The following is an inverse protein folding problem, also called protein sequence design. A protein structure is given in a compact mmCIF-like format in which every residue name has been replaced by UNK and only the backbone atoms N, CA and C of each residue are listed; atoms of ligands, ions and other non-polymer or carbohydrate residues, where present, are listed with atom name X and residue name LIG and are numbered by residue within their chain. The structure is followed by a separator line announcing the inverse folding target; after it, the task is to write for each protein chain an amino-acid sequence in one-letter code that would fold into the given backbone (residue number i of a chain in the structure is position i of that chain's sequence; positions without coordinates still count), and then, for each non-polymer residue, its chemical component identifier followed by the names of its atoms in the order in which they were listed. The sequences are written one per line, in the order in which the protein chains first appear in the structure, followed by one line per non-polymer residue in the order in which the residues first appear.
data_IF_017115507701
#
_entry.id   IF_017115507701
#
_cell.length_a   1.000
_cell.length_b   1.000
_cell.length_c   1.000
_cell.angle_alpha   90.00
_cell.angle_beta   90.00
_cell.angle_gamma   90.00
#
_symmetry.space_group_name_H-M   'P 1'
#
loop_
_entity.id
_entity.type
_entity.pdbx_description
1 polymer ?
#
# COMPACT_ATOMS: atom_id res chain seq x y z
N UNK A 1 0.35 4.95 -5.01
CA UNK A 1 -0.55 3.24 -4.82
C UNK A 1 -2.01 3.49 -5.32
N UNK A 2 -2.70 4.83 -5.04
CA UNK A 2 -3.81 4.23 -5.38
C UNK A 2 -4.13 4.12 -6.72
N UNK A 3 -4.05 5.13 -7.82
CA UNK A 3 -3.95 5.05 -9.61
C UNK A 3 -3.02 3.69 -9.88
N UNK A 4 -1.84 3.45 -9.13
CA UNK A 4 -0.71 2.20 -9.79
C UNK A 4 -1.96 1.07 -8.83
N UNK A 5 -2.52 1.01 -8.04
CA UNK A 5 -3.61 -0.54 -7.92
C UNK A 5 -4.67 -0.42 -8.67
N UNK A 6 -5.37 0.56 -9.40
CA UNK A 6 -6.54 1.10 -10.62
C UNK A 6 -5.53 0.53 -11.77
N UNK A 7 -4.34 0.79 -11.97
CA UNK A 7 -3.95 0.35 -13.24
C UNK A 7 -3.59 -0.98 -13.11
N UNK A 8 -3.30 -1.73 -11.67
CA UNK A 8 -2.55 -3.14 -11.72
C UNK A 8 -4.09 -4.06 -12.05
N UNK A 9 -5.26 -3.50 -11.64
CA UNK A 9 -6.42 -3.90 -11.80
C UNK A 9 -7.20 -4.23 -12.70
N UNK A 10 -7.20 -3.15 -13.65
CA UNK A 10 -7.19 -3.00 -15.40
C UNK A 10 -6.36 -3.50 -16.18
N UNK A 11 -5.33 -3.27 -16.18
CA UNK A 11 -4.32 -3.98 -16.76
C UNK A 11 -3.89 -5.49 -16.61
N UNK A 12 -4.47 -5.97 -15.42
CA UNK A 12 -4.30 -7.45 -14.84
C UNK A 12 -3.01 -8.09 -14.98
N UNK A 13 -1.91 -6.83 -15.06
CA UNK A 13 -0.57 -7.08 -15.22
C UNK A 13 0.24 -6.26 -13.92
N UNK A 14 1.58 -6.70 -13.40
CA UNK A 14 2.74 -6.48 -12.63
C UNK A 14 3.74 -6.21 -12.96
N UNK A 15 3.90 -6.71 -14.00
CA UNK A 15 5.67 -6.59 -14.27
C UNK A 15 6.56 -5.73 -13.61
N UNK A 16 6.37 -4.39 -14.27
CA UNK A 16 6.54 -2.77 -13.76
C UNK A 16 6.59 -2.86 -12.59
N UNK A 17 5.86 -3.47 -11.40
CA UNK A 17 5.64 -3.07 -10.15
C UNK A 17 6.55 -3.41 -9.67
N UNK A 18 7.71 -2.73 -9.10
CA UNK A 18 8.47 -3.48 -8.14
C UNK A 18 7.74 -3.96 -6.42
N UNK A 19 8.61 -5.47 -5.78
CA UNK A 19 7.82 -6.07 -4.90
C UNK A 19 8.21 -5.60 -3.72
N UNK A 20 9.45 -4.89 -3.51
CA UNK A 20 10.28 -4.38 -3.24
C UNK A 20 9.62 -3.11 -2.68
N UNK A 21 9.23 -2.47 -3.65
CA UNK A 21 8.67 -0.80 -3.32
C UNK A 21 7.40 -1.07 -2.74
N UNK A 22 6.65 -2.27 -2.67
CA UNK A 22 4.91 -2.28 -2.38
C UNK A 22 5.58 -2.86 -1.06
N UNK A 23 6.48 -3.88 -0.03
CA UNK A 23 6.52 -4.00 1.14
C UNK A 23 6.92 -3.10 1.60
N UNK A 24 7.76 -1.86 0.93
CA UNK A 24 8.33 -0.86 1.71
C UNK A 24 7.30 0.16 2.15
N UNK A 25 6.48 0.76 1.21
CA UNK A 25 5.37 1.17 1.45
C UNK A 25 3.90 0.70 2.67
N UNK A 26 4.43 -0.63 2.28
CA UNK A 26 3.27 -0.95 3.25
C UNK A 26 3.94 -0.84 4.67
N UNK A 27 5.08 -1.00 5.15
CA UNK A 27 6.40 -1.10 6.34
C UNK A 27 5.98 0.15 6.97
N UNK A 28 6.04 1.51 5.76
CA UNK A 28 6.22 3.40 6.14
C UNK A 28 5.10 3.09 6.74
N UNK A 29 3.85 2.59 5.53
CA UNK A 29 2.83 3.32 6.15
C UNK A 29 2.01 2.68 7.76
N UNK A 30 2.52 1.93 7.75
CA UNK A 30 2.36 1.09 9.35
C UNK A 30 3.37 1.95 10.98
N UNK A 31 4.22 2.21 9.93
CA UNK A 31 5.32 3.01 10.79
C UNK A 31 4.63 4.52 11.36
N UNK A 32 4.05 4.99 10.04
CA UNK A 32 3.06 6.43 10.70
C UNK A 32 2.35 6.10 10.99
N UNK A 33 1.13 5.16 10.96
CA UNK A 33 -0.30 4.70 11.57
C UNK A 33 0.14 4.66 13.50
N UNK A 34 1.01 3.71 13.44
CA UNK A 34 2.17 3.41 14.89
C UNK A 34 2.52 4.95 15.86
N UNK A 35 3.16 5.84 14.60
CA UNK A 35 3.66 7.28 15.13
C UNK A 35 2.01 8.20 14.92
N UNK A 36 1.16 7.90 14.52
CA UNK A 36 0.05 8.54 14.75
C UNK A 36 -0.23 8.48 15.58
N UNK A 37 -0.61 6.99 16.36
CA UNK A 37 -1.13 6.80 17.66
C UNK A 37 0.00 7.23 18.87
N UNK A 38 0.69 7.03 19.17
CA UNK A 38 1.85 8.13 19.88
C UNK A 38 1.21 9.65 19.55
N UNK A 39 0.90 10.16 19.22
CA UNK A 39 0.98 11.49 19.21
C UNK A 39 -0.71 11.85 18.78
N UNK A 40 -1.22 10.62 19.60
CA UNK A 40 -3.19 10.56 19.52
C UNK A 40 -3.73 11.38 18.34
N UNK A 41 -2.98 11.52 17.17
CA UNK A 41 -3.43 12.08 15.90
C UNK A 41 -4.04 11.37 14.70
N UNK A 42 -5.36 11.09 15.13
CA UNK A 42 -6.28 11.02 14.18
C UNK A 42 -6.07 11.44 12.72
N UNK A 43 -5.76 11.98 12.35
CA UNK A 43 -5.62 12.05 10.75
C UNK A 43 -4.37 11.26 10.50
N UNK A 44 -3.38 11.52 11.62
CA UNK A 44 -2.42 10.48 10.38
C UNK A 44 -2.65 8.99 10.62
N UNK A 45 -3.13 8.60 11.53
CA UNK A 45 -3.56 6.98 12.03
C UNK A 45 -4.76 6.82 10.70
N UNK A 46 -5.57 7.81 10.59
CA UNK A 46 -6.32 7.18 9.24
C UNK A 46 -6.12 7.34 8.55
N UNK A 47 -5.41 8.23 7.80
CA UNK A 47 -4.59 8.37 6.91
C UNK A 47 -3.63 7.18 6.40
N UNK A 48 -2.52 7.18 6.97
CA UNK A 48 -1.96 5.42 7.33
C UNK A 48 -2.30 4.38 7.14
N UNK A 49 -3.93 4.29 7.90
CA UNK A 49 -4.09 3.05 7.86
C UNK A 49 -4.79 2.82 6.33
N UNK A 50 -5.55 3.26 5.73
CA UNK A 50 -6.10 3.33 4.69
C UNK A 50 -4.79 3.53 3.77
N UNK A 51 -3.78 3.68 3.71
CA UNK A 51 -2.20 3.49 2.73
C UNK A 51 -2.23 2.17 2.46
N UNK A 52 -2.47 2.11 4.22
CA UNK A 52 -1.69 0.51 4.22
C UNK A 52 -2.72 -0.45 3.55
N UNK A 53 -3.73 -0.55 3.94
CA UNK A 53 -4.68 -1.38 2.84
C UNK A 53 -4.60 -1.58 1.65
N UNK A 54 -4.37 0.23 0.72
CA UNK A 54 -4.37 -0.02 -0.51
C UNK A 54 -3.19 -1.09 -0.75
N UNK A 55 -2.29 -0.52 0.05
CA UNK A 55 -0.48 -1.50 -0.32
C UNK A 55 -0.74 -3.10 0.04
N UNK A 56 -1.71 -3.90 0.94
CA UNK A 56 -1.75 -5.13 1.09
C UNK A 56 -2.67 -5.01 -0.61
N UNK A 57 -4.01 -4.59 -1.15
CA UNK A 57 -4.54 -4.73 -2.12
C UNK A 57 -3.27 -4.62 -3.48
N UNK A 58 -2.69 -3.86 -3.30
CA UNK A 58 -1.41 -3.97 -4.31
C UNK A 58 -0.55 -5.17 -4.56
N UNK A 59 -0.52 -5.74 -2.72
CA UNK A 59 0.87 -6.80 -3.06
C UNK A 59 -0.19 -8.45 -3.34
N UNK A 60 -1.64 -8.25 -3.00
CA UNK A 60 -2.28 -9.68 -3.35
C UNK A 60 -2.38 -9.57 -5.10
N UNK A 61 -2.37 -8.11 -5.52
CA UNK A 61 -2.79 -8.27 -7.28
C UNK A 61 -0.92 -8.49 -7.72
N UNK A 62 0.18 -8.24 -7.15
CA UNK A 62 1.09 -8.56 -7.71
C UNK A 62 1.08 -9.97 -7.48
N UNK A 63 0.85 -10.60 -6.84
CA UNK A 63 1.10 -11.97 -6.23
C UNK A 63 0.12 -12.64 -7.15
N UNK A 64 -1.27 -12.04 -8.09
CA UNK A 64 -2.26 -12.59 -8.59
C UNK A 64 -1.67 -12.50 -10.09
N UNK A 65 -0.88 -11.52 -10.50
CA UNK A 65 -0.55 -11.21 -11.71
C UNK A 65 0.79 -10.77 -11.82
N UNK A 66 1.81 -12.41 -11.66
CA UNK A 66 2.92 -11.76 -11.47
C UNK A 66 3.67 -11.28 -12.29
N UNK A 67 3.38 -11.48 -13.77
CA UNK A 67 3.71 -10.65 -15.23
C UNK A 67 3.62 -9.25 -15.25
#
# INVERSE_FOLDING_TARGET
MLPQVVKSFRAKKTGDVSMGMVILYALNSLIWAAYGWLLQSTPLIVANSIAFVISIIQFVLKLKYPD
#
